data_IF_121743116041
#
_entry.id   IF_121743116041
#
_cell.length_a   1.000
_cell.length_b   1.000
_cell.length_c   1.000
_cell.angle_alpha   90.00
_cell.angle_beta   90.00
_cell.angle_gamma   90.00
#
_symmetry.space_group_name_H-M   'P 1'
#
loop_
_entity.id
_entity.type
_entity.pdbx_description
1 polymer ?
#
# COMPACT_ATOMS: atom_id res chain seq x y z
N UNK A 1 -16.03 -1.56 -7.14
CA UNK A 1 -15.24 -0.79 -7.15
C UNK A 1 -13.77 -1.71 -6.76
N UNK A 2 -13.08 -2.00 -7.84
CA UNK A 2 -11.92 -2.74 -7.28
C UNK A 2 -11.44 -2.75 -9.15
N UNK A 3 -9.81 -2.56 -9.13
CA UNK A 3 -9.11 -2.61 -10.43
C UNK A 3 -9.32 -1.63 -11.32
N UNK A 4 -8.59 -0.04 -11.22
CA UNK A 4 -8.04 0.28 -12.71
C UNK A 4 -6.13 0.63 -12.16
N UNK A 5 -5.60 -0.39 -11.06
CA UNK A 5 -3.90 -0.29 -11.32
C UNK A 5 -3.75 -1.43 -11.39
N UNK A 6 -2.81 -2.34 -12.19
CA UNK A 6 -2.11 -3.08 -12.45
C UNK A 6 -0.76 -3.29 -11.56
N UNK A 7 -1.55 -2.92 -10.34
CA UNK A 7 -0.07 -3.00 -9.14
C UNK A 7 -0.59 -3.95 -8.26
N UNK A 8 0.16 -5.28 -8.30
CA UNK A 8 -0.46 -6.63 -7.12
C UNK A 8 0.45 -7.11 -7.36
N UNK A 9 0.74 -8.19 -6.13
CA UNK A 9 2.09 -8.97 -6.13
C UNK A 9 1.10 -10.25 -4.83
N UNK A 10 0.37 -10.98 -5.39
CA UNK A 10 -0.32 -11.90 -4.23
C UNK A 10 0.01 -12.63 -3.22
N UNK A 11 -0.08 -12.84 -2.19
CA UNK A 11 0.63 -13.78 -1.36
C UNK A 11 -0.15 -14.76 -1.02
N UNK A 12 0.32 -15.99 -0.97
CA UNK A 12 -0.89 -17.46 -0.49
C UNK A 12 -0.32 -17.32 1.01
N UNK A 13 -1.18 -16.97 1.79
CA UNK A 13 -1.38 -17.39 3.70
C UNK A 13 -0.65 -18.28 4.22
N UNK A 14 -1.15 -19.62 3.64
CA UNK A 14 0.05 -20.67 3.79
C UNK A 14 0.84 -20.91 3.79
N UNK A 15 1.66 -20.49 2.64
CA UNK A 15 2.79 -20.62 1.99
C UNK A 15 3.58 -19.45 2.73
N UNK A 16 3.30 -19.11 4.27
CA UNK A 16 4.04 -17.81 4.98
C UNK A 16 5.19 -18.49 5.40
N UNK A 17 6.49 -18.45 5.87
CA UNK A 17 7.72 -19.30 6.51
C UNK A 17 6.95 -18.68 8.42
N UNK A 18 7.39 -19.47 9.23
CA UNK A 18 6.73 -19.00 10.13
C UNK A 18 7.88 -17.42 10.86
N UNK A 19 9.09 -17.06 10.15
CA UNK A 19 9.64 -16.33 10.60
C UNK A 19 9.27 -15.00 9.71
N UNK A 20 8.21 -15.16 8.71
CA UNK A 20 7.71 -14.08 7.85
C UNK A 20 8.62 -13.90 6.78
N UNK A 21 7.69 -13.12 5.72
CA UNK A 21 8.55 -13.12 4.76
C UNK A 21 8.72 -11.41 4.40
N UNK A 22 9.55 -11.34 3.95
CA UNK A 22 9.98 -10.00 2.69
C UNK A 22 9.65 -9.74 1.47
N UNK A 23 8.77 -8.78 1.18
CA UNK A 23 8.08 -8.37 0.34
C UNK A 23 8.80 -7.34 -0.20
N UNK A 24 9.86 -7.37 -1.21
CA UNK A 24 10.40 -6.10 -2.18
C UNK A 24 8.99 -5.71 -2.85
N UNK A 25 8.60 -4.89 -3.18
CA UNK A 25 8.11 -4.05 -4.71
C UNK A 25 8.99 -2.51 -4.84
N UNK A 26 8.91 -2.88 -6.73
CA UNK A 26 9.41 -1.62 -6.95
C UNK A 26 8.76 -1.67 -8.23
N UNK A 27 8.00 -0.53 -8.44
CA UNK A 27 6.55 -0.24 -9.52
C UNK A 27 7.21 0.03 -10.89
N UNK A 28 7.57 -0.88 -11.34
CA UNK A 28 7.63 -0.29 -13.19
C UNK A 28 7.32 0.66 -13.79
N UNK A 29 7.52 1.40 -15.31
CA UNK A 29 7.37 2.45 -15.31
C UNK A 29 5.27 2.06 -16.20
N UNK A 30 5.26 1.32 -16.52
CA UNK A 30 3.70 1.08 -16.95
C UNK A 30 2.55 1.00 -15.74
N UNK A 31 3.32 0.45 -14.63
CA UNK A 31 2.07 0.36 -13.33
C UNK A 31 2.60 1.68 -12.83
N UNK A 32 4.05 2.43 -12.99
CA UNK A 32 3.65 4.02 -12.15
C UNK A 32 2.73 4.46 -12.96
N UNK A 33 2.89 4.86 -14.35
CA UNK A 33 1.74 5.31 -15.13
C UNK A 33 0.27 5.04 -14.88
N UNK A 34 -0.02 3.90 -14.57
CA UNK A 34 -1.69 3.64 -13.72
C UNK A 34 -1.57 4.00 -12.56
N UNK A 35 -0.83 4.14 -11.61
CA UNK A 35 -1.16 4.59 -10.48
C UNK A 35 -1.41 5.71 -10.37
N UNK A 36 -0.48 6.74 -11.40
CA UNK A 36 -1.01 8.16 -11.36
C UNK A 36 -1.77 8.62 -11.99
N UNK A 37 -2.60 7.79 -12.57
CA UNK A 37 -3.68 8.05 -13.58
C UNK A 37 -4.52 7.84 -11.98
N UNK A 38 -4.92 6.65 -11.89
CA UNK A 38 -5.69 6.16 -10.01
C UNK A 38 -5.89 7.64 -9.64
N UNK A 39 -4.22 7.88 -9.04
CA UNK A 39 -4.69 8.73 -8.12
C UNK A 39 -4.65 10.64 -8.13
N UNK A 40 -5.06 10.41 -9.82
CA UNK A 40 -5.02 11.94 -9.89
C UNK A 40 -3.87 12.65 -9.91
N UNK A 41 -2.18 12.27 -10.04
CA UNK A 41 -1.09 12.88 -9.81
C UNK A 41 -0.21 13.37 -11.34
N UNK A 42 0.12 14.18 -11.28
CA UNK A 42 0.79 14.72 -12.48
C UNK A 42 2.09 13.73 -13.24
N UNK A 43 2.62 13.03 -11.89
CA UNK A 43 3.81 12.24 -12.32
C UNK A 43 4.09 11.63 -11.07
N UNK A 44 4.25 10.28 -11.31
CA UNK A 44 4.87 9.26 -10.18
C UNK A 44 6.28 8.80 -11.12
N UNK A 45 7.07 9.40 -10.11
CA UNK A 45 8.69 8.75 -10.95
C UNK A 45 9.46 7.49 -10.12
N UNK A 46 8.93 7.43 -8.91
CA UNK A 46 8.86 6.55 -7.91
C UNK A 46 8.16 5.69 -6.78
N UNK A 47 8.51 4.61 -7.24
CA UNK A 47 6.94 4.14 -5.69
C UNK A 47 8.05 2.35 -5.56
N UNK A 48 8.72 2.65 -4.06
CA UNK A 48 8.72 1.34 -4.07
C UNK A 48 8.47 0.88 -2.31
N UNK A 49 8.16 -0.06 -2.39
CA UNK A 49 7.81 -1.01 -0.99
C UNK A 49 8.63 -1.85 -0.33
N UNK A 50 8.81 -1.87 1.02
CA UNK A 50 9.93 -3.09 1.68
C UNK A 50 9.16 -3.40 3.14
N UNK A 51 8.44 -4.78 2.81
CA UNK A 51 7.62 -4.71 3.51
C UNK A 51 7.97 -6.24 4.27
N UNK A 52 7.52 -6.96 5.08
CA UNK A 52 7.54 -7.51 6.13
C UNK A 52 5.82 -8.31 6.87
N UNK A 53 6.03 -9.42 5.93
CA UNK A 53 4.44 -10.22 6.06
C UNK A 53 4.73 -11.43 7.31
N UNK A 54 4.23 -11.26 8.24
CA UNK A 54 4.02 -12.11 9.03
C UNK A 54 3.14 -12.83 9.94
N UNK A 55 2.77 -13.97 10.01
CA UNK A 55 1.87 -14.43 10.95
C UNK A 55 1.61 -13.71 12.32
N UNK A 56 -0.22 -13.36 12.55
CA UNK A 56 -0.20 -12.71 13.69
C UNK A 56 -1.66 -13.17 14.41
N UNK A 57 -1.65 -13.55 15.17
CA UNK A 57 -2.45 -14.23 15.84
C UNK A 57 -3.42 -15.46 15.59
N UNK A 58 -3.32 -16.44 15.92
CA UNK A 58 -4.20 -17.63 14.98
C UNK A 58 -3.75 -17.41 13.46
N UNK A 59 -4.96 -17.44 12.87
CA UNK A 59 -4.67 -17.28 11.17
C UNK A 59 -4.98 -16.17 10.82
N UNK A 60 -4.18 -15.19 11.43
CA UNK A 60 -4.05 -13.53 10.88
C UNK A 60 -2.99 -13.33 10.51
N UNK A 61 -2.95 -12.33 10.02
CA UNK A 61 -1.38 -11.59 9.23
C UNK A 61 -1.24 -10.67 9.62
N UNK A 62 0.20 -9.94 9.84
CA UNK A 62 0.57 -8.48 9.54
C UNK A 62 1.47 -8.44 8.84
N UNK A 63 1.20 -7.08 7.65
CA UNK A 63 1.98 -6.54 7.36
C UNK A 63 2.73 -5.41 7.62
N UNK A 64 3.73 -5.08 7.59
CA UNK A 64 4.48 -3.49 8.23
C UNK A 64 5.56 -3.76 7.34
N UNK A 65 6.20 -2.28 7.45
CA UNK A 65 7.32 -1.69 6.52
C UNK A 65 7.21 -0.52 5.88
N UNK A 66 7.81 -0.13 4.76
CA UNK A 66 8.34 1.51 4.87
C UNK A 66 7.89 1.61 2.91
N UNK A 67 7.02 2.47 2.87
CA UNK A 67 6.79 3.09 1.35
C UNK A 67 7.30 3.76 0.87
N UNK A 68 7.87 4.15 -0.33
CA UNK A 68 9.13 5.71 -0.66
C UNK A 68 8.87 5.72 -1.91
N UNK A 69 8.22 7.18 -1.94
CA UNK A 69 7.54 7.48 -3.30
C UNK A 69 8.01 9.51 -3.54
N UNK A 70 8.01 8.94 -5.09
CA UNK A 70 8.73 10.55 -5.60
C UNK A 70 8.12 10.83 -6.45
N UNK A 71 6.87 11.90 -6.41
CA UNK A 71 5.61 12.01 -7.11
C UNK A 71 5.58 13.47 -7.48
N UNK A 72 4.85 14.47 -8.89
CA UNK A 72 4.40 15.70 -8.60
C UNK A 72 2.75 15.67 -8.22
N UNK A 73 2.43 16.44 -7.33
CA UNK A 73 1.09 16.72 -7.19
C UNK A 73 0.51 18.20 -7.57
N UNK A 74 -0.34 18.26 -8.01
CA UNK A 74 -1.17 19.72 -8.62
C UNK A 74 -1.43 20.60 -7.24
N UNK A 75 -0.77 21.44 -6.73
CA UNK A 75 -1.00 22.43 -6.44
C UNK A 75 -2.50 23.26 -5.91
N UNK A 76 -3.14 23.33 -5.15
CA UNK A 76 -4.00 23.60 -5.07
C UNK A 76 -4.47 24.81 -5.40
N UNK A 77 -3.73 25.54 -5.16
CA UNK A 77 -3.60 27.39 -5.07
C UNK A 77 -3.47 27.59 -6.54
N UNK A 78 -1.90 27.36 -7.02
CA UNK A 78 -1.54 27.68 -8.46
C UNK A 78 -1.79 26.73 -9.51
N UNK A 79 -2.29 25.42 -9.13
CA UNK A 79 -2.95 24.25 -10.06
C UNK A 79 -0.99 24.29 -10.95
N UNK A 80 -0.08 24.08 -10.36
CA UNK A 80 0.84 23.79 -11.02
C UNK A 80 1.59 22.71 -10.37
N UNK A 81 2.36 21.95 -10.72
CA UNK A 81 2.96 20.24 -10.71
C UNK A 81 3.86 21.01 -9.70
N UNK A 82 3.83 20.15 -8.23
CA UNK A 82 5.01 20.48 -7.36
C UNK A 82 5.68 19.00 -6.83
N UNK A 83 6.97 19.01 -7.14
CA UNK A 83 7.83 17.57 -6.54
C UNK A 83 7.64 17.50 -4.88
N UNK A 84 7.02 16.41 -4.91
CA UNK A 84 7.12 15.43 -3.49
C UNK A 84 7.94 14.52 -3.60
N UNK A 85 8.63 13.91 -2.13
CA UNK A 85 9.34 12.80 -1.78
C UNK A 85 8.39 12.24 -0.36
N UNK A 86 8.02 11.34 -0.23
CA UNK A 86 7.60 11.01 1.14
C UNK A 86 8.02 9.37 1.00
N UNK A 87 8.62 9.20 2.56
CA UNK A 87 8.31 7.85 3.28
C UNK A 87 7.67 7.64 4.39
N UNK A 88 6.66 6.88 4.13
CA UNK A 88 5.82 6.25 4.41
C UNK A 88 5.76 5.03 5.20
N UNK A 89 5.72 4.69 6.69
CA UNK A 89 5.53 3.82 7.65
C UNK A 89 3.93 3.10 7.57
N UNK A 90 4.02 1.42 7.13
CA UNK A 90 2.85 0.93 6.78
C UNK A 90 2.11 -0.40 7.97
N UNK A 91 1.80 -0.43 8.84
CA UNK A 91 1.22 -1.29 9.63
C UNK A 91 -0.23 -1.95 9.60
N UNK A 92 -0.67 -3.19 8.91
CA UNK A 92 -1.63 -3.57 8.25
C UNK A 92 -2.21 -4.73 8.92
N UNK A 93 -2.88 -4.99 9.35
CA UNK A 93 -3.71 -6.37 10.01
C UNK A 93 -4.82 -6.88 9.72
N UNK A 94 -4.61 -8.03 8.93
CA UNK A 94 -5.76 -9.04 8.21
C UNK A 94 -5.85 -10.07 8.76
N UNK A 95 -7.55 -10.49 9.09
CA UNK A 95 -8.18 -11.66 9.72
C UNK A 95 -8.85 -12.16 9.17
N UNK A 96 -9.26 -13.30 9.15
CA UNK A 96 -10.18 -13.87 8.07
C UNK A 96 -11.36 -13.71 8.50
N UNK A 97 -12.59 -13.14 7.41
CA UNK A 97 -13.50 -12.40 7.89
C UNK A 97 -14.62 -13.00 9.23
N UNK A 98 -14.36 -14.48 9.11
CA UNK A 98 -15.32 -15.09 10.51
C UNK A 98 -14.32 -14.79 11.96
N UNK A 99 -13.30 -13.83 11.62
CA UNK A 99 -12.43 -13.71 12.75
C UNK A 99 -12.65 -12.14 13.29
N UNK A 100 -12.94 -11.53 12.40
CA UNK A 100 -13.18 -10.34 12.78
C UNK A 100 -14.25 -10.22 13.86
N UNK A 101 -14.42 -9.17 14.78
CA UNK A 101 -15.34 -8.52 15.93
C UNK A 101 -15.04 -7.27 15.30
N UNK A 102 -16.84 -6.74 14.78
CA UNK A 102 -16.78 -5.67 14.27
C UNK A 102 -16.62 -4.35 15.68
N UNK A 103 -15.81 -3.77 15.53
CA UNK A 103 -15.91 -2.45 16.38
C UNK A 103 -16.06 -1.71 15.19
N UNK A 104 -17.35 -1.09 15.34
CA UNK A 104 -17.56 0.43 14.82
C UNK A 104 -17.07 1.18 15.74
N UNK A 105 -16.32 2.06 15.91
CA UNK A 105 -15.55 3.17 15.92
C UNK A 105 -16.85 4.49 15.48
N UNK A 106 -17.23 4.89 16.10
CA UNK A 106 -18.62 5.80 16.47
C UNK A 106 -17.40 7.02 15.32
N UNK A 107 -17.92 7.13 13.92
CA UNK A 107 -17.43 8.18 13.16
C UNK A 107 -18.31 9.97 14.14
N UNK A 108 -17.47 10.28 14.57
CA UNK A 108 -17.39 11.77 15.46
C UNK A 108 -16.87 12.68 14.57
N UNK A 109 -18.18 13.52 14.52
CA UNK A 109 -18.62 14.59 13.57
C UNK A 109 -17.77 16.05 13.33
#
# INVERSE_FOLDING_TARGET
MSDGHNFSRPQTLSALPQSGLEVRIEAKPQERASIAAFLDLPALDQLTAELLVAGWRGAGVRVTGTIKTRYAQTCVVTLEPVPKEDRLTIDRKFLPAAMLQQTAEPHEM
#
